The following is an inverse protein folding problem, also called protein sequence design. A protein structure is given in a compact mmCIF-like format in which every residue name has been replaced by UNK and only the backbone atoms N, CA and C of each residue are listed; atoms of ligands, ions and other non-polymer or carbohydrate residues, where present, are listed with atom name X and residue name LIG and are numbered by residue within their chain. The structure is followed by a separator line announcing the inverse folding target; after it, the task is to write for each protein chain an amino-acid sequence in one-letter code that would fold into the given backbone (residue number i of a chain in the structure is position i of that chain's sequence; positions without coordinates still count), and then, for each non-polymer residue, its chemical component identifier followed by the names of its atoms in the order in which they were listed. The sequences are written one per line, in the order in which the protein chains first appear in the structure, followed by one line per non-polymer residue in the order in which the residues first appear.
data_IF_845412494731
#
_entry.id   IF_845412494731
#
_cell.length_a   1.000
_cell.length_b   1.000
_cell.length_c   1.000
_cell.angle_alpha   90.00
_cell.angle_beta   90.00
_cell.angle_gamma   90.00
#
_symmetry.space_group_name_H-M   'P 1'
#
loop_
_entity.id
_entity.type
_entity.pdbx_description
1 polymer ?
#
# COMPACT_ATOMS: atom_id res chain seq x y z
N UNK A 1 -2.12 11.01 11.73
CA UNK A 1 -1.32 10.01 10.67
C UNK A 1 -0.19 10.52 11.04
N UNK A 2 1.10 9.97 9.78
CA UNK A 2 1.89 9.83 9.85
C UNK A 2 3.09 11.88 9.98
N UNK A 3 2.56 12.55 10.13
CA UNK A 3 2.74 13.62 10.47
C UNK A 3 4.10 14.28 9.17
N UNK A 4 4.27 13.89 7.98
CA UNK A 4 5.28 13.77 7.26
C UNK A 4 5.18 15.87 6.37
N UNK A 5 5.93 16.20 6.88
CA UNK A 5 6.32 17.09 6.04
C UNK A 5 6.43 17.13 4.66
N UNK A 6 7.16 16.19 3.68
CA UNK A 6 7.85 15.83 2.48
C UNK A 6 7.08 14.63 1.73
N UNK A 7 6.95 14.77 0.51
CA UNK A 7 6.09 13.23 0.10
C UNK A 7 6.38 13.72 -1.38
N UNK A 8 7.26 12.91 -1.99
CA UNK A 8 7.68 12.72 -3.42
C UNK A 8 8.58 14.19 -3.82
N UNK A 9 9.28 14.33 -3.16
CA UNK A 9 10.26 15.28 -3.28
C UNK A 9 9.84 16.98 -2.81
N UNK A 10 8.61 16.82 -2.22
CA UNK A 10 7.63 18.10 -2.46
C UNK A 10 6.90 18.10 -1.34
N UNK A 11 6.85 19.76 -1.04
CA UNK A 11 5.56 19.77 0.48
C UNK A 11 4.42 18.79 0.64
N UNK A 12 4.31 18.37 2.04
CA UNK A 12 3.05 17.78 1.88
C UNK A 12 1.74 18.19 1.80
N UNK A 13 0.39 17.86 1.07
CA UNK A 13 -1.04 18.45 0.57
C UNK A 13 -1.11 19.61 2.30
N UNK A 14 -1.30 18.95 3.03
CA UNK A 14 -1.65 19.74 4.67
C UNK A 14 -0.32 21.22 4.67
N UNK A 15 0.68 20.98 4.25
CA UNK A 15 2.05 21.71 4.59
C UNK A 15 2.20 22.45 2.96
N UNK A 16 1.43 22.12 2.42
CA UNK A 16 1.22 23.30 1.20
C UNK A 16 0.07 23.88 0.97
N UNK A 17 -1.03 23.53 1.41
CA UNK A 17 -2.68 24.05 1.23
C UNK A 17 -3.77 23.94 2.30
N UNK A 18 -2.70 23.60 3.74
CA UNK A 18 -3.68 23.29 5.04
C UNK A 18 -4.36 22.21 4.74
N UNK A 19 -4.88 21.69 6.22
CA UNK A 19 -4.87 20.54 6.54
C UNK A 19 -6.30 20.40 5.55
N UNK A 20 -7.75 20.96 5.95
CA UNK A 20 -8.74 21.17 5.09
C UNK A 20 -8.71 20.77 4.06
N UNK A 21 -7.99 21.45 3.03
CA UNK A 21 -7.90 21.01 2.16
C UNK A 21 -7.23 19.75 1.17
N UNK A 22 -6.29 19.59 2.16
CA UNK A 22 -5.55 17.88 2.71
C UNK A 22 -6.75 16.94 2.76
N UNK A 23 -7.28 17.20 3.78
CA UNK A 23 -8.64 15.74 3.86
C UNK A 23 -9.48 16.26 2.78
N UNK A 24 -9.89 17.36 2.20
CA UNK A 24 -10.81 17.48 1.04
C UNK A 24 -10.56 16.81 -0.17
N UNK A 25 -9.25 17.47 -0.36
CA UNK A 25 -8.93 16.33 -1.64
C UNK A 25 -8.56 15.23 -1.51
N UNK A 26 -8.39 14.62 -0.52
CA UNK A 26 -8.20 13.15 -0.22
C UNK A 26 -9.57 13.02 -0.21
N UNK A 27 -11.03 13.19 0.05
CA UNK A 27 -12.31 12.21 0.02
C UNK A 27 -12.71 13.00 -1.57
N UNK A 28 -12.30 13.86 -2.09
CA UNK A 28 -12.42 13.98 -3.73
C UNK A 28 -11.84 13.23 -4.15
N UNK A 29 -10.57 13.03 -4.45
CA UNK A 29 -9.57 12.16 -5.00
C UNK A 29 -10.44 10.20 -5.24
N UNK A 30 -10.66 9.72 -3.97
CA UNK A 30 -11.08 8.67 -3.69
C UNK A 30 -12.60 8.23 -4.39
N UNK A 31 -13.87 9.80 -4.33
CA UNK A 31 -14.40 10.00 -5.10
C UNK A 31 -14.53 9.45 -6.46
N UNK A 32 -13.44 10.63 -6.96
CA UNK A 32 -12.85 10.49 -8.35
C UNK A 32 -12.41 8.79 -9.24
N UNK A 33 -12.09 8.29 -8.15
CA UNK A 33 -11.58 7.26 -8.53
C UNK A 33 -13.08 6.24 -8.82
N UNK A 34 -13.75 6.56 -8.30
CA UNK A 34 -15.05 5.23 -9.17
C UNK A 34 -15.84 6.48 -9.91
N UNK A 35 -15.98 7.48 -10.06
CA UNK A 35 -16.34 8.39 -11.30
C UNK A 35 -15.85 7.86 -12.42
N UNK A 36 -14.52 7.58 -11.99
CA UNK A 36 -13.59 7.12 -13.54
C UNK A 36 -14.28 5.84 -13.96
N UNK A 37 -13.71 4.94 -13.28
CA UNK A 37 -14.79 3.16 -13.48
C UNK A 37 -16.02 3.09 -13.94
N UNK A 38 -17.10 4.22 -13.51
CA UNK A 38 -18.40 4.64 -13.83
C UNK A 38 -18.36 5.25 -15.34
N UNK A 39 -17.49 6.15 -15.55
CA UNK A 39 -17.78 6.90 -16.52
C UNK A 39 -17.01 7.06 -17.70
N UNK A 40 -15.75 6.58 -17.42
CA UNK A 40 -14.77 6.67 -18.55
C UNK A 40 -15.10 5.95 -19.38
N UNK A 41 -14.96 5.86 -20.81
CA UNK A 41 -14.93 4.99 -21.66
C UNK A 41 -13.86 3.89 -22.02
N UNK A 42 -14.40 2.42 -21.78
CA UNK A 42 -13.65 1.32 -21.71
C UNK A 42 -14.98 0.22 -22.94
N UNK A 43 -14.44 0.32 -24.24
CA UNK A 43 -15.09 -0.42 -25.13
C UNK A 43 -15.19 -1.46 -25.17
N UNK A 44 -13.94 -2.64 -24.66
CA UNK A 44 -14.14 -3.50 -24.74
C UNK A 44 -14.54 -4.44 -23.25
N UNK A 45 -14.69 -3.44 -22.37
CA UNK A 45 -15.03 -3.60 -20.90
C UNK A 45 -16.41 -3.92 -20.93
N UNK A 46 -16.87 -5.38 -20.33
CA UNK A 46 -18.75 -5.48 -20.11
C UNK A 46 -18.93 -4.95 -18.68
N UNK A 47 -20.55 -4.23 -18.99
CA UNK A 47 -20.83 -4.11 -17.37
C UNK A 47 -20.55 -4.68 -16.34
N UNK A 48 -21.05 -5.59 -16.54
CA UNK A 48 -20.70 -6.84 -15.77
C UNK A 48 -19.32 -6.59 -15.14
N UNK A 49 -18.06 -6.50 -16.03
CA UNK A 49 -16.67 -6.67 -15.48
C UNK A 49 -16.19 -5.38 -15.18
N UNK A 50 -17.13 -4.10 -15.58
CA UNK A 50 -17.12 -2.69 -15.29
C UNK A 50 -17.63 -2.86 -13.69
N UNK A 51 -18.82 -3.30 -12.70
CA UNK A 51 -19.50 -3.37 -11.92
C UNK A 51 -18.33 -4.13 -11.00
N UNK A 52 -17.66 -5.21 -11.45
CA UNK A 52 -16.56 -6.37 -10.72
C UNK A 52 -15.32 -5.33 -10.43
N UNK A 53 -14.64 -4.27 -11.44
CA UNK A 53 -13.83 -3.62 -10.86
C UNK A 53 -14.30 -2.56 -9.59
N UNK A 54 -15.23 -2.05 -9.48
CA UNK A 54 -16.12 -1.18 -8.90
C UNK A 54 -15.97 -1.90 -7.50
N UNK A 55 -16.77 -3.12 -7.64
CA UNK A 55 -16.47 -4.00 -5.89
C UNK A 55 -15.44 -4.29 -5.73
N UNK A 56 -14.72 -3.81 -6.62
CA UNK A 56 -12.50 -4.75 -6.36
C UNK A 56 -11.94 -3.38 -5.56
N UNK A 57 -12.50 -2.37 -6.14
CA UNK A 57 -11.67 -1.13 -5.76
C UNK A 57 -12.20 -0.80 -4.43
N UNK A 58 -13.69 -0.88 -4.53
CA UNK A 58 -14.46 -0.68 -2.87
C UNK A 58 -13.76 -1.61 -1.94
N UNK A 59 -13.63 -3.02 -2.05
CA UNK A 59 -13.41 -3.62 -0.84
C UNK A 59 -11.79 -3.73 -0.57
N UNK A 60 -10.94 -2.93 -1.57
CA UNK A 60 -9.70 -3.29 -1.50
C UNK A 60 -9.35 -1.64 -1.12
N UNK A 61 -9.97 -0.58 -1.22
CA UNK A 61 -9.53 0.68 -0.45
C UNK A 61 -9.97 0.50 0.81
N UNK A 62 -11.70 -0.09 1.16
CA UNK A 62 -12.50 -0.02 2.11
C UNK A 62 -11.34 -0.32 3.16
N UNK A 63 -12.31 -0.86 4.49
CA UNK A 63 -12.11 -1.41 5.88
C UNK A 63 -11.73 -2.59 5.93
N UNK A 64 -12.18 -3.61 4.47
CA UNK A 64 -11.33 -4.68 3.90
C UNK A 64 -10.24 -4.75 3.57
N UNK A 65 -9.76 -3.77 3.26
CA UNK A 65 -8.66 -3.50 2.60
C UNK A 65 -7.52 -2.60 3.02
N UNK A 66 -7.03 -1.23 2.33
CA UNK A 66 -6.53 -0.50 2.87
C UNK A 66 -6.93 0.38 4.21
N UNK A 67 -8.00 1.13 4.26
CA UNK A 67 -8.55 1.66 5.52
C UNK A 67 -8.01 0.65 6.29
N UNK A 68 -8.99 -0.48 6.46
CA UNK A 68 -8.65 -1.54 7.86
C UNK A 68 -6.86 -1.79 7.99
N UNK A 69 -6.03 -1.70 6.81
CA UNK A 69 -4.48 -1.87 6.83
C UNK A 69 -4.31 -0.84 8.18
N UNK A 70 -4.45 0.51 7.38
CA UNK A 70 -4.10 2.13 7.90
C UNK A 70 -4.63 2.22 9.27
N UNK A 71 -5.71 1.71 9.69
CA UNK A 71 -6.38 1.18 10.90
C UNK A 71 -5.35 0.35 12.42
N UNK A 72 -5.09 -0.87 11.51
CA UNK A 72 -4.19 -1.56 11.85
C UNK A 72 -2.90 -1.14 12.33
N UNK A 73 -2.26 -0.51 11.38
CA UNK A 73 -0.92 0.11 11.61
C UNK A 73 -0.56 1.00 13.05
N UNK A 74 -2.13 2.25 12.73
CA UNK A 74 -1.82 3.03 13.97
C UNK A 74 -1.93 2.32 15.03
N UNK A 75 -3.02 1.54 14.90
CA UNK A 75 -3.17 0.59 16.50
C UNK A 75 -1.96 0.12 16.47
N UNK A 76 -1.10 -0.48 15.89
CA UNK A 76 0.55 -0.89 16.01
C UNK A 76 1.26 -0.11 16.45
N UNK A 77 1.33 1.06 16.58
CA UNK A 77 2.20 2.53 16.68
C UNK A 77 2.51 2.31 18.09
N UNK A 78 3.87 2.15 18.63
CA UNK A 78 4.85 2.28 19.86
C UNK A 78 4.31 1.04 20.25
N UNK A 79 3.78 -0.06 19.83
CA UNK A 79 3.82 -1.82 20.43
C UNK A 79 4.66 -2.37 19.86
N UNK A 80 5.34 -3.55 20.59
CA UNK A 80 5.79 -5.18 19.91
C UNK A 80 4.80 -5.62 19.06
N UNK A 81 4.94 -5.92 17.89
CA UNK A 81 4.12 -6.77 17.14
C UNK A 81 4.49 -7.91 16.42
N UNK A 82 3.87 -9.28 16.40
CA UNK A 82 4.39 -10.25 16.23
C UNK A 82 4.48 -10.44 14.67
N UNK A 83 4.98 -10.83 13.72
CA UNK A 83 5.18 -11.15 12.44
C UNK A 83 4.37 -11.15 11.68
N UNK A 84 2.78 -12.31 12.64
CA UNK A 84 2.05 -12.48 11.71
C UNK A 84 0.67 -11.61 11.60
N UNK A 85 0.98 -10.55 12.51
CA UNK A 85 0.12 -9.36 12.76
C UNK A 85 0.58 -8.48 11.78
N UNK A 86 2.13 -8.21 11.97
CA UNK A 86 3.19 -6.96 11.00
C UNK A 86 2.58 -7.49 9.11
N UNK A 87 2.67 -8.56 9.08
CA UNK A 87 2.03 -9.35 7.62
C UNK A 87 0.40 -8.72 7.25
N UNK A 88 -0.24 -9.06 8.68
CA UNK A 88 -1.96 -8.48 8.01
C UNK A 88 -1.62 -7.39 7.95
N UNK A 89 -0.97 -6.81 8.41
CA UNK A 89 -1.19 -5.02 8.57
C UNK A 89 -0.34 -4.57 7.02
N UNK A 90 0.71 -5.17 6.64
CA UNK A 90 0.99 -4.94 5.30
C UNK A 90 0.03 -5.20 4.35
N UNK A 91 -0.22 -6.72 4.16
CA UNK A 91 -0.90 -7.39 3.50
C UNK A 91 -2.57 -6.22 3.15
N UNK A 92 -3.37 -5.74 4.31
CA UNK A 92 -3.79 -4.93 4.25
C UNK A 92 -4.02 -3.59 3.48
N UNK A 93 -2.92 -2.54 4.32
CA UNK A 93 -2.68 -1.40 4.03
C UNK A 93 -1.66 -1.14 2.68
N UNK A 94 -1.22 -2.04 2.19
CA UNK A 94 -0.89 -1.96 0.72
C UNK A 94 -0.74 -2.77 -0.43
N UNK A 95 -0.63 -4.52 -0.02
CA UNK A 95 -1.21 -5.58 -1.04
C UNK A 95 -2.63 -5.46 -1.26
N UNK A 96 -3.42 -5.06 -0.54
CA UNK A 96 -5.14 -5.60 -0.81
C UNK A 96 -5.07 -4.23 -2.05
N UNK A 97 -4.38 -2.80 -1.93
CA UNK A 97 -4.68 -1.87 -3.59
C UNK A 97 -3.72 -2.47 -4.95
N UNK A 98 -2.51 -3.05 -4.27
CA UNK A 98 -1.66 -3.40 -5.54
C UNK A 98 -2.34 -4.64 -6.28
N UNK A 99 -3.13 -5.68 -5.23
CA UNK A 99 -3.65 -6.76 -6.31
C UNK A 99 -4.97 -6.65 -7.04
N UNK A 100 -5.87 -5.38 -6.10
CA UNK A 100 -6.61 -4.49 -6.97
C UNK A 100 -6.61 -3.86 -8.05
N UNK A 101 -5.45 -3.55 -8.31
CA UNK A 101 -4.68 -3.14 -9.76
C UNK A 101 -4.68 -4.15 -10.50
N UNK A 102 -4.17 -4.87 -10.67
CA UNK A 102 -3.62 -6.33 -11.06
C UNK A 102 -5.01 -7.00 -11.38
N UNK A 103 -5.99 -6.90 -10.32
CA UNK A 103 -7.43 -7.87 -11.22
C UNK A 103 -8.00 -6.89 -11.84
N UNK A 104 -8.37 -5.75 -12.07
CA UNK A 104 -8.53 -4.37 -12.68
C UNK A 104 -8.07 -4.87 -13.83
N UNK A 105 -6.98 -4.49 -13.83
CA UNK A 105 -5.98 -5.01 -15.59
C UNK A 105 -6.90 -6.20 -15.67
N UNK A 106 -7.04 -7.44 -15.29
CA UNK A 106 -7.11 -9.15 -15.39
C UNK A 106 -8.87 -8.84 -15.99
N UNK A 107 -9.38 -7.64 -15.58
CA UNK A 107 -11.42 -7.69 -15.63
C UNK A 107 -11.04 -7.02 -17.01
N UNK A 108 -10.40 -5.80 -17.39
CA UNK A 108 -10.62 -5.33 -18.73
C UNK A 108 -10.59 -6.63 -19.69
N UNK A 109 -9.27 -7.38 -19.43
CA UNK A 109 -9.64 -8.19 -20.20
C UNK A 109 -10.75 -9.59 -20.57
N UNK A 110 -11.95 -9.52 -19.75
CA UNK A 110 -12.99 -9.97 -19.66
C UNK A 110 -12.87 -11.50 -19.25
N UNK A 111 -13.45 -12.46 -19.63
CA UNK A 111 -13.04 -13.64 -19.58
C UNK A 111 -11.69 -14.51 -19.38
N UNK A 112 -11.04 -14.09 -20.50
CA UNK A 112 -9.38 -14.13 -20.59
C UNK A 112 -8.75 -14.14 -18.97
N UNK A 113 -8.81 -12.47 -18.42
CA UNK A 113 -8.49 -12.27 -17.60
C UNK A 113 -9.03 -13.15 -16.57
N UNK A 114 -9.64 -13.34 -16.39
CA UNK A 114 -10.97 -14.15 -15.11
C UNK A 114 -10.19 -15.15 -14.91
N UNK A 115 -10.24 -16.30 -16.04
CA UNK A 115 -8.93 -17.32 -16.22
C UNK A 115 -8.15 -17.60 -15.20
N UNK A 116 -7.21 -16.19 -15.56
CA UNK A 116 -5.84 -15.78 -15.00
C UNK A 116 -5.66 -15.44 -13.55
N UNK A 117 -7.31 -14.60 -13.10
CA UNK A 117 -7.09 -14.70 -11.58
C UNK A 117 -6.35 -15.68 -10.70
N UNK A 118 -6.77 -16.52 -10.48
CA UNK A 118 -6.14 -17.34 -9.24
C UNK A 118 -4.25 -17.66 -9.20
N UNK A 119 -3.97 -17.71 -10.75
CA UNK A 119 -2.29 -17.16 -10.48
C UNK A 119 -2.15 -15.68 -10.62
N UNK A 120 -2.76 -14.65 -10.76
CA UNK A 120 -2.23 -12.80 -11.18
C UNK A 120 -2.76 -13.19 -9.74
N UNK A 121 -3.77 -13.56 -8.75
CA UNK A 121 -3.78 -12.99 -7.14
C UNK A 121 -2.11 -13.37 -6.48
N UNK A 122 -1.98 -14.72 -6.50
CA UNK A 122 -0.58 -15.38 -5.76
C UNK A 122 0.67 -14.65 -6.28
N UNK A 123 0.35 -13.82 -7.51
CA UNK A 123 1.27 -12.92 -8.04
C UNK A 123 1.61 -11.65 -7.35
N UNK A 124 0.22 -10.79 -6.93
CA UNK A 124 -0.07 -9.36 -6.18
C UNK A 124 -0.04 -9.74 -5.42
N UNK A 125 -0.49 -11.22 -4.34
CA UNK A 125 -0.16 -10.80 -2.65
C UNK A 125 1.13 -10.75 -2.54
N UNK A 126 2.01 -11.60 -3.65
CA UNK A 126 3.25 -11.92 -3.11
C UNK A 126 4.20 -10.43 -3.44
N UNK A 127 3.97 -10.02 -4.71
CA UNK A 127 4.70 -8.89 -4.76
C UNK A 127 4.29 -7.20 -3.82
N UNK A 128 2.95 -7.34 -3.15
CA UNK A 128 2.31 -6.92 -2.70
C UNK A 128 3.20 -6.48 -1.17
N UNK A 129 3.54 -8.27 -0.53
CA UNK A 129 3.66 -7.83 0.64
C UNK A 129 5.22 -7.44 0.31
N UNK A 130 6.57 -7.63 -0.67
CA UNK A 130 7.57 -7.40 -1.22
C UNK A 130 7.37 -5.80 -0.72
N UNK A 131 6.71 -5.58 -1.90
CA UNK A 131 6.82 -3.65 -1.57
C UNK A 131 6.56 -3.50 -0.63
N UNK A 132 6.14 -3.92 0.68
CA UNK A 132 6.06 -3.20 1.37
C UNK A 132 7.35 -2.91 2.83
N UNK A 133 7.84 -4.49 2.58
CA UNK A 133 8.99 -4.91 3.11
C UNK A 133 10.05 -3.99 2.31
N UNK A 134 10.34 -3.55 1.06
CA UNK A 134 10.82 -2.64 1.01
C UNK A 134 10.99 -1.61 1.40
N UNK A 135 9.82 -0.79 1.16
CA UNK A 135 9.77 0.70 1.68
C UNK A 135 10.25 0.88 3.14
N UNK A 136 9.86 -0.33 4.01
CA UNK A 136 10.62 -0.48 5.40
C UNK A 136 11.88 -0.62 5.59
N UNK A 137 12.55 -1.10 4.47
CA UNK A 137 13.89 -1.22 4.66
C UNK A 137 14.42 0.08 4.03
N UNK A 138 13.77 0.40 3.12
CA UNK A 138 14.42 1.92 2.49
C UNK A 138 14.16 2.92 3.59
N UNK A 139 12.94 3.15 4.50
CA UNK A 139 12.50 4.13 5.38
C UNK A 139 13.98 4.30 6.30
N UNK A 140 14.35 2.84 6.66
CA UNK A 140 15.78 2.73 7.60
C UNK A 140 17.19 3.12 6.66
N UNK A 141 17.28 3.07 5.38
CA UNK A 141 18.50 2.68 4.99
C UNK A 141 18.89 3.77 4.42
N UNK A 142 18.13 4.14 3.63
CA UNK A 142 17.69 5.00 2.31
C UNK A 142 18.50 6.56 2.27
N UNK A 143 18.60 7.76 1.57
CA UNK A 143 19.18 8.79 2.29
C UNK A 143 17.64 9.97 2.09
N UNK A 144 17.19 11.04 2.63
CA UNK A 144 16.26 11.66 2.00
C UNK A 144 16.02 12.19 0.63
N UNK A 145 17.23 12.75 0.01
CA UNK A 145 17.40 12.84 -1.50
C UNK A 145 16.89 11.66 -2.57
N UNK A 146 16.95 10.69 -2.26
CA UNK A 146 16.55 9.23 -3.03
C UNK A 146 15.50 8.53 -2.71
N UNK A 147 14.54 9.38 -1.52
CA UNK A 147 12.97 8.83 -1.05
C UNK A 147 12.33 10.12 -1.49
N UNK A 148 12.51 11.21 -1.61
CA UNK A 148 12.11 12.24 -1.52
C UNK A 148 10.75 12.55 -0.27
N UNK A 149 11.09 11.52 0.67
CA UNK A 149 10.18 11.92 2.36
C UNK A 149 11.65 12.15 3.19
N UNK A 150 11.67 12.61 4.22
CA UNK A 150 12.48 12.73 5.43
C UNK A 150 13.07 11.54 5.93
N UNK A 151 14.47 10.77 5.92
CA UNK A 151 14.86 9.70 6.79
C UNK A 151 14.59 9.92 8.21
N UNK A 152 14.25 8.63 8.66
CA UNK A 152 13.68 8.19 10.04
C UNK A 152 12.38 8.47 10.72
N UNK A 153 11.59 9.28 9.90
CA UNK A 153 10.20 9.54 10.31
C UNK A 153 9.47 8.60 11.05
N UNK A 154 10.06 7.22 10.70
CA UNK A 154 9.72 6.14 11.86
C UNK A 154 10.65 6.43 12.63
N UNK A 155 11.30 7.28 13.66
CA UNK A 155 12.43 6.91 14.94
C UNK A 155 11.86 6.85 16.35
N UNK A 156 10.17 7.23 15.87
CA UNK A 156 9.34 6.44 17.20
C UNK A 156 8.88 5.47 16.91
N UNK A 157 8.67 5.20 15.91
CA UNK A 157 7.76 3.74 15.91
C UNK A 157 8.70 2.33 15.25
N UNK A 158 9.73 2.58 15.86
CA UNK A 158 10.92 1.67 15.38
C UNK A 158 10.95 0.09 15.93
N UNK A 159 9.98 0.12 16.78
CA UNK A 159 9.44 -1.65 17.58
C UNK A 159 8.55 -2.04 16.82
N UNK A 160 8.04 -2.01 15.56
CA UNK A 160 7.28 -2.38 14.93
C UNK A 160 7.71 -3.07 13.50
N UNK A 161 8.96 -2.05 13.13
CA UNK A 161 9.80 -2.70 11.71
C UNK A 161 10.84 -3.29 12.24
N UNK A 162 11.23 -3.74 13.28
CA UNK A 162 12.57 -4.66 13.99
C UNK A 162 12.32 -6.40 13.31
N UNK A 163 11.35 -6.96 12.67
CA UNK A 163 11.49 -8.11 12.43
C UNK A 163 11.40 -7.89 10.87
N UNK A 164 11.59 -7.45 10.31
CA UNK A 164 11.59 -6.75 8.42
C UNK A 164 13.22 -6.32 8.44
N UNK A 165 13.96 -6.00 9.44
CA UNK A 165 15.24 -5.49 9.35
C UNK A 165 15.80 -6.94 9.54
N UNK A 166 15.34 -7.61 10.65
CA UNK A 166 16.16 -9.06 11.29
C UNK A 166 16.03 -10.19 10.17
N UNK A 167 14.65 -9.92 9.18
CA UNK A 167 14.73 -10.74 8.13
C UNK A 167 15.77 -10.68 6.95
N UNK A 168 16.11 -9.05 6.96
CA UNK A 168 16.83 -8.69 6.00
C UNK A 168 18.90 -8.94 6.25
N UNK A 169 19.10 -8.99 7.26
CA UNK A 169 19.89 -9.03 8.03
C UNK A 169 20.06 -10.43 8.07
N UNK A 170 19.52 -11.31 7.87
CA UNK A 170 19.67 -12.95 7.79
C UNK A 170 19.35 -13.19 6.49
N UNK A 171 18.71 -12.69 5.33
CA UNK A 171 19.10 -12.82 3.96
C UNK A 171 20.47 -12.50 3.50
N UNK A 172 21.25 -11.38 3.57
CA UNK A 172 21.97 -11.63 2.82
C UNK A 172 23.24 -12.37 3.03
N UNK A 173 23.57 -13.21 2.13
CA UNK A 173 24.55 -14.11 2.13
C UNK A 173 26.12 -13.27 2.02
N UNK A 174 26.32 -13.97 3.55
CA UNK A 174 28.16 -13.62 3.86
C UNK A 174 28.21 -12.85 5.18
N UNK A 175 27.04 -12.46 6.22
CA UNK A 175 27.23 -11.83 7.32
C UNK A 175 26.51 -13.31 8.39
N UNK A 176 27.89 -13.84 8.98
CA UNK A 176 27.95 -14.74 10.48
C UNK A 176 27.58 -13.65 11.29
N UNK A 177 26.64 -14.20 12.07
CA UNK A 177 26.44 -13.09 13.29
C UNK A 177 27.54 -13.27 14.26
N UNK A 178 28.06 -12.19 14.56
CA UNK A 178 29.44 -12.12 15.52
C UNK A 178 28.60 -12.25 17.05
N UNK A 179 29.29 -12.94 17.61
CA UNK A 179 28.85 -12.92 19.59
C UNK A 179 28.85 -12.24 20.33
#
# INVERSE_FOLDING_TARGET
MDDDDLRRGLPTCHVKFGEANAILAGDALQTLAFSILSDADMPEVSDRDRISMISELASASGIAGMCGGQALDLDAEGKHVPLDALERIHRHKTGALIRAAVRLGALSAGDKGRRALPVLDKYAESIGLAFQVQDDILDVVGDTATLGKRQGAGRTSNLVKVPTLHFWVLSKPGRKPGI
#
